data_IF_790254460321
#
_entry.id   IF_790254460321
#
_cell.length_a   1.000
_cell.length_b   1.000
_cell.length_c   1.000
_cell.angle_alpha   90.00
_cell.angle_beta   90.00
_cell.angle_gamma   90.00
#
_symmetry.space_group_name_H-M   'P 1'
#
loop_
_entity.id
_entity.type
_entity.pdbx_description
1 polymer ?
#
# COMPACT_ATOMS: atom_id res chain seq x y z
N UNK A 1 25.61 6.54 11.92
CA UNK A 1 26.25 4.95 12.01
C UNK A 1 24.96 4.26 10.65
N UNK A 2 25.16 4.34 10.22
CA UNK A 2 24.20 3.76 9.08
C UNK A 2 24.17 2.26 9.19
N UNK A 3 23.15 2.05 10.27
CA UNK A 3 23.01 0.44 10.19
C UNK A 3 22.09 -0.14 9.48
N UNK A 4 22.36 -0.80 8.01
CA UNK A 4 21.40 -1.65 6.87
C UNK A 4 20.81 -3.00 7.40
N UNK A 5 19.80 -2.79 7.74
CA UNK A 5 19.40 -4.22 8.06
C UNK A 5 18.90 -4.84 7.14
N UNK A 6 19.23 -6.21 6.47
CA UNK A 6 19.10 -6.77 5.72
C UNK A 6 18.17 -7.68 6.09
N UNK A 7 16.53 -8.02 5.11
CA UNK A 7 15.75 -8.57 5.32
C UNK A 7 15.48 -9.90 5.02
N UNK A 8 16.45 -11.04 5.55
CA UNK A 8 15.58 -12.50 4.67
C UNK A 8 14.22 -13.04 5.15
N UNK A 9 13.50 -13.22 3.99
CA UNK A 9 12.57 -13.88 4.53
C UNK A 9 12.49 -15.41 3.44
N UNK A 10 11.98 -16.41 4.49
CA UNK A 10 11.36 -17.60 3.75
C UNK A 10 10.46 -17.22 2.74
N UNK A 11 10.17 -18.21 2.21
CA UNK A 11 8.93 -18.50 1.51
C UNK A 11 7.64 -18.48 2.14
N UNK A 12 7.69 -18.99 3.21
CA UNK A 12 6.25 -19.55 3.58
C UNK A 12 6.49 -18.02 4.47
N UNK A 13 7.30 -17.02 5.39
CA UNK A 13 7.42 -16.15 6.12
C UNK A 13 6.42 -14.94 5.22
N UNK A 14 7.44 -14.76 3.59
CA UNK A 14 6.79 -13.89 2.29
C UNK A 14 5.24 -14.08 2.68
N UNK A 15 4.53 -15.69 2.50
CA UNK A 15 3.45 -15.61 1.70
C UNK A 15 2.52 -15.14 3.38
N UNK A 16 2.77 -15.75 4.61
CA UNK A 16 2.30 -15.27 5.28
C UNK A 16 1.93 -13.61 5.91
N UNK A 17 2.83 -12.91 5.60
CA UNK A 17 2.96 -11.32 5.38
C UNK A 17 1.98 -11.22 3.97
N UNK A 18 1.65 -11.48 3.02
CA UNK A 18 1.30 -11.29 2.19
C UNK A 18 -0.11 -11.56 2.73
N UNK A 19 -0.38 -12.83 3.01
CA UNK A 19 -1.88 -12.94 3.70
C UNK A 19 -2.64 -11.91 4.51
N UNK A 20 -1.63 -11.62 5.51
CA UNK A 20 -1.71 -10.46 6.76
C UNK A 20 -2.23 -9.40 5.97
N UNK A 21 -1.51 -9.18 4.92
CA UNK A 21 -1.72 -7.73 4.35
C UNK A 21 -2.68 -8.12 2.94
N UNK A 22 -3.25 -8.85 2.52
CA UNK A 22 -4.69 -9.48 1.58
C UNK A 22 -5.73 -9.03 2.37
N UNK A 23 -5.97 -9.96 3.52
CA UNK A 23 -6.97 -10.47 4.53
C UNK A 23 -7.44 -9.36 4.59
N UNK A 24 -6.93 -7.88 4.85
CA UNK A 24 -6.73 -6.52 5.59
C UNK A 24 -8.47 -6.76 6.00
N UNK A 25 -8.90 -6.66 6.93
CA UNK A 25 -10.08 -5.78 8.26
C UNK A 25 -10.34 -4.15 7.40
N UNK A 26 -11.53 -4.01 7.19
CA UNK A 26 -11.55 -2.44 6.96
C UNK A 26 -11.50 -1.67 7.72
N UNK A 27 -10.33 -2.03 8.89
CA UNK A 27 -9.54 -0.70 9.36
C UNK A 27 -8.37 -0.66 8.36
N UNK A 28 -7.18 -1.49 7.71
CA UNK A 28 -6.38 -1.55 6.84
C UNK A 28 -6.80 -0.93 5.86
N UNK A 29 -7.86 -1.24 5.15
CA UNK A 29 -8.57 -0.78 3.65
C UNK A 29 -8.66 0.82 3.93
N UNK A 30 -9.22 1.09 5.23
CA UNK A 30 -9.28 2.64 5.61
C UNK A 30 -7.84 3.59 5.50
N UNK A 31 -6.89 2.75 6.31
CA UNK A 31 -5.36 3.40 5.91
C UNK A 31 -4.87 3.38 4.76
N UNK A 32 -5.02 2.68 4.23
CA UNK A 32 -4.81 2.85 2.28
C UNK A 32 -5.62 3.54 1.55
N UNK A 33 -6.90 3.80 1.52
CA UNK A 33 -7.52 4.88 1.03
C UNK A 33 -7.09 6.09 1.95
N UNK A 34 -6.57 6.64 3.03
CA UNK A 34 -6.06 7.96 3.38
C UNK A 34 -4.84 8.14 3.11
N UNK A 35 -4.06 7.40 2.41
CA UNK A 35 -2.77 6.86 2.15
C UNK A 35 -2.63 8.19 0.65
N UNK A 36 -3.75 7.15 0.23
CA UNK A 36 -3.84 7.17 -1.64
C UNK A 36 -4.47 9.17 -1.39
N UNK A 37 -4.70 9.36 -0.74
CA UNK A 37 -5.70 10.96 -0.90
C UNK A 37 -4.49 11.82 -0.32
N UNK A 38 -3.55 11.41 0.85
CA UNK A 38 -2.06 12.39 0.81
C UNK A 38 -1.39 12.56 0.04
N UNK A 39 -1.13 11.22 -0.52
CA UNK A 39 -0.09 10.95 -1.94
C UNK A 39 -0.84 11.44 -3.70
N UNK A 40 -1.93 12.00 -3.93
CA UNK A 40 -2.44 12.73 -4.53
C UNK A 40 -2.82 14.03 -4.24
N UNK A 41 -3.02 14.65 -2.92
CA UNK A 41 -3.05 15.78 -2.53
C UNK A 41 -1.30 16.71 -2.66
N UNK A 42 -0.68 15.45 -2.81
CA UNK A 42 1.12 15.62 -2.92
C UNK A 42 1.07 15.93 -4.66
N UNK A 43 0.18 15.69 -5.30
CA UNK A 43 0.05 15.80 -7.03
C UNK A 43 1.05 14.18 -7.22
N UNK A 44 1.47 13.13 -6.48
CA UNK A 44 1.63 12.04 -7.11
C UNK A 44 1.12 11.22 -7.98
N UNK A 45 1.51 10.88 -9.01
CA UNK A 45 0.58 9.65 -10.00
C UNK A 45 0.00 9.16 -9.77
N UNK A 46 -0.79 7.96 -10.31
CA UNK A 46 -1.53 7.21 -10.27
C UNK A 46 -0.98 5.84 -9.93
N UNK A 47 0.00 5.85 -10.84
CA UNK A 47 0.84 4.51 -10.69
C UNK A 47 1.91 4.82 -9.99
N UNK A 48 2.58 5.76 -9.37
CA UNK A 48 3.44 5.73 -8.62
C UNK A 48 3.25 5.22 -7.26
N UNK A 49 1.58 6.10 -6.82
CA UNK A 49 0.51 5.85 -5.62
C UNK A 49 -0.11 4.47 -5.97
N UNK A 50 0.01 3.72 -6.70
CA UNK A 50 -0.57 2.38 -6.88
C UNK A 50 0.52 1.21 -6.40
N UNK A 51 1.96 1.17 -6.57
CA UNK A 51 3.20 1.07 -6.39
C UNK A 51 3.59 0.95 -5.44
N UNK A 52 3.65 2.08 -4.70
CA UNK A 52 4.08 2.29 -2.91
C UNK A 52 2.75 2.15 -2.27
N UNK A 53 1.79 1.84 -2.51
CA UNK A 53 1.05 1.24 -1.42
C UNK A 53 0.36 -0.07 -1.97
N UNK A 54 1.25 -1.00 -3.23
CA UNK A 54 0.31 -2.14 -3.72
C UNK A 54 -0.72 -2.78 -3.68
N UNK A 55 -0.97 -1.61 -4.35
CA UNK A 55 -2.85 -1.16 -4.86
C UNK A 55 -3.04 -1.20 -6.42
N UNK A 56 -3.69 -1.65 -7.15
CA UNK A 56 -4.52 -1.13 -8.56
C UNK A 56 -4.80 -0.16 -8.32
N UNK A 57 -4.06 0.68 -9.67
CA UNK A 57 -4.46 2.16 -10.14
C UNK A 57 -5.78 2.01 -9.93
N UNK A 58 -7.05 1.53 -10.36
CA UNK A 58 -8.35 1.63 -10.24
C UNK A 58 -8.53 1.26 -8.76
N UNK A 59 -8.00 1.35 -8.31
CA UNK A 59 -9.03 1.63 -6.79
C UNK A 59 -8.22 2.79 -6.08
N UNK A 60 -6.74 3.29 -7.02
CA UNK A 60 -6.47 4.81 -6.51
C UNK A 60 -7.27 5.32 -6.91
N UNK A 61 -7.76 5.46 -8.43
CA UNK A 61 -9.03 6.67 -9.28
C UNK A 61 -10.17 6.12 -8.82
N UNK A 62 -10.53 5.08 -8.07
CA UNK A 62 -12.07 4.91 -7.10
C UNK A 62 -12.45 5.51 -6.09
N UNK A 63 -11.18 5.74 -5.36
CA UNK A 63 -11.04 6.58 -4.28
C UNK A 63 -11.10 8.33 -4.20
N UNK A 64 -10.03 8.37 -5.03
CA UNK A 64 -9.88 10.13 -5.81
C UNK A 64 -11.63 10.30 -5.69
N UNK A 65 -12.09 9.73 -6.51
CA UNK A 65 -13.61 9.96 -7.59
C UNK A 65 -14.63 10.19 -6.50
N UNK A 66 -13.95 9.51 -5.36
CA UNK A 66 -15.72 9.22 -4.08
C UNK A 66 -15.25 10.20 -2.75
N UNK A 67 -13.94 11.12 -2.86
CA UNK A 67 -13.42 11.90 -2.41
C UNK A 67 -13.88 13.16 -3.04
#
# INVERSE_FOLDING_TARGET
MNVRYIVELTAEERESLHELVRGGQERVRRVKRAQILLAAERRETDEVIASALSVGTSTVFRTKRRF
#
